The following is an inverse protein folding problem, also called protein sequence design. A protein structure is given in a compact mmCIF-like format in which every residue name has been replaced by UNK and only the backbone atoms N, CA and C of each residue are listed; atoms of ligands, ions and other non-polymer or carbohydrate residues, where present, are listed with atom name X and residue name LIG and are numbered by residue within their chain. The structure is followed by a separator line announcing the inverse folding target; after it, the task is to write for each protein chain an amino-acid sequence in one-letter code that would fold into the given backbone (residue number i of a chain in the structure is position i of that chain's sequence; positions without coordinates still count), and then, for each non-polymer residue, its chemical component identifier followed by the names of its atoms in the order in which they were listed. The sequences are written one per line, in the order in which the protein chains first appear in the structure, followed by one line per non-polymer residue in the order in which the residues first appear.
data_IF_226431382437
#
_entry.id   IF_226431382437
#
_cell.length_a   1.000
_cell.length_b   1.000
_cell.length_c   1.000
_cell.angle_alpha   90.00
_cell.angle_beta   90.00
_cell.angle_gamma   90.00
#
_symmetry.space_group_name_H-M   'P 1'
#
loop_
_entity.id
_entity.type
_entity.pdbx_description
1 polymer ?
#
# COMPACT_ATOMS: atom_id res chain seq x y z
N UNK A 1 11.97 22.54 -10.50
CA UNK A 1 10.93 21.65 -9.99
C UNK A 1 11.88 20.41 -9.52
N UNK A 2 11.47 20.12 -8.32
CA UNK A 2 11.91 18.89 -8.04
C UNK A 2 11.24 17.41 -8.38
N UNK A 3 11.72 16.36 -7.74
CA UNK A 3 11.04 15.02 -8.02
C UNK A 3 9.87 15.51 -6.96
N UNK A 4 9.97 15.45 -5.66
CA UNK A 4 9.07 15.72 -4.99
C UNK A 4 8.02 16.81 -5.43
N UNK A 5 8.36 17.71 -5.90
CA UNK A 5 7.24 18.81 -6.44
C UNK A 5 6.49 18.22 -7.46
N UNK A 6 7.60 17.29 -8.28
CA UNK A 6 6.97 16.48 -9.36
C UNK A 6 5.69 15.76 -9.33
N UNK A 7 6.23 14.87 -8.11
CA UNK A 7 5.35 13.77 -8.03
C UNK A 7 3.75 14.81 -7.67
N UNK A 8 4.85 15.48 -6.38
CA UNK A 8 3.33 16.40 -5.73
C UNK A 8 2.20 17.07 -6.82
N UNK A 9 2.61 17.77 -7.90
CA UNK A 9 1.84 17.88 -8.82
C UNK A 9 0.99 16.54 -9.76
N UNK A 10 1.67 15.94 -9.96
CA UNK A 10 0.95 14.99 -11.00
C UNK A 10 -0.30 14.11 -9.91
N UNK A 11 0.14 14.34 -8.86
CA UNK A 11 -1.00 13.68 -7.77
C UNK A 11 -2.59 15.19 -7.36
N UNK A 12 -2.34 16.01 -7.53
CA UNK A 12 -2.98 16.93 -7.85
C UNK A 12 -3.57 16.96 -9.12
N UNK A 13 -2.84 16.78 -10.55
CA UNK A 13 -3.48 17.06 -11.35
C UNK A 13 -4.43 15.62 -11.65
N UNK A 14 -4.39 14.44 -11.19
CA UNK A 14 -4.62 13.43 -11.34
C UNK A 14 -6.04 12.88 -10.84
N UNK A 15 -6.29 13.81 -9.77
CA UNK A 15 -6.97 13.36 -8.36
C UNK A 15 -6.75 11.93 -7.53
N UNK A 16 -8.00 11.07 -7.85
CA UNK A 16 -7.92 9.51 -7.08
C UNK A 16 -7.38 8.63 -7.41
N UNK A 17 -6.95 8.77 -8.94
CA UNK A 17 -6.92 7.97 -10.21
C UNK A 17 -5.80 7.23 -10.33
N UNK A 18 -4.78 6.67 -9.26
CA UNK A 18 -3.52 6.69 -9.42
C UNK A 18 -3.33 5.00 -9.46
N UNK A 19 -3.71 4.23 -11.01
CA UNK A 19 -3.84 3.46 -11.27
C UNK A 19 -1.90 2.23 -11.17
N UNK A 20 -1.92 1.20 -11.11
CA UNK A 20 -0.57 0.55 -10.39
C UNK A 20 0.07 0.68 -11.98
N UNK A 21 1.09 1.35 -12.61
CA UNK A 21 1.74 1.42 -13.63
C UNK A 21 3.15 2.60 -13.43
N UNK A 22 3.61 2.90 -14.62
CA UNK A 22 4.62 3.82 -14.63
C UNK A 22 3.59 5.16 -15.24
N UNK A 23 3.97 6.62 -14.47
CA UNK A 23 3.08 7.99 -14.26
C UNK A 23 4.23 9.26 -14.39
N UNK A 24 4.00 9.48 -15.83
CA UNK A 24 5.55 10.41 -16.30
C UNK A 24 6.81 10.12 -15.84
N UNK A 25 6.83 8.85 -15.82
CA UNK A 25 8.30 8.22 -15.50
C UNK A 25 8.98 7.82 -14.18
N UNK A 26 7.70 8.50 -13.10
CA UNK A 26 7.42 7.48 -11.97
C UNK A 26 6.81 5.86 -12.07
N UNK A 27 7.60 5.22 -10.88
CA UNK A 27 7.04 3.83 -11.20
C UNK A 27 6.49 3.30 -10.07
N UNK A 28 4.93 3.31 -9.87
CA UNK A 28 4.42 2.52 -8.60
C UNK A 28 5.49 1.25 -8.18
N UNK A 29 5.73 1.01 -7.00
CA UNK A 29 6.74 0.25 -7.10
C UNK A 29 5.78 -0.69 -5.26
N UNK A 30 4.91 -0.16 -4.38
CA UNK A 30 4.51 -1.08 -3.48
C UNK A 30 3.44 0.14 -3.15
N UNK A 31 2.17 -0.76 -2.03
CA UNK A 31 1.11 -0.15 -1.44
C UNK A 31 1.12 -0.84 -0.25
N UNK A 32 0.89 0.18 0.88
CA UNK A 32 0.86 -0.23 2.25
C UNK A 32 -0.06 -0.05 3.37
N UNK A 33 -1.42 -1.09 3.19
CA UNK A 33 -2.67 -1.02 3.67
C UNK A 33 -2.31 -0.42 5.05
N UNK A 34 -2.64 0.44 5.78
CA UNK A 34 -2.43 0.94 7.13
C UNK A 34 -4.18 0.50 7.73
N UNK A 35 -4.16 -0.20 8.64
CA UNK A 35 -5.54 -0.56 9.44
C UNK A 35 -5.79 0.49 10.28
N UNK A 36 -6.60 1.80 9.72
CA UNK A 36 -7.08 2.95 10.35
C UNK A 36 -8.42 2.55 11.57
N UNK A 37 -9.51 2.15 10.65
CA UNK A 37 -10.52 2.23 11.13
C UNK A 37 -11.48 1.28 10.73
N UNK A 38 -13.06 0.75 10.97
CA UNK A 38 -13.70 0.00 11.05
C UNK A 38 -14.51 -0.06 9.57
N UNK A 39 -14.48 1.43 8.88
CA UNK A 39 -14.86 1.85 8.03
C UNK A 39 -13.72 2.93 6.67
N UNK A 40 -12.55 2.98 6.83
CA UNK A 40 -12.26 3.31 6.14
C UNK A 40 -10.46 3.09 6.78
N UNK A 41 -9.55 2.88 5.39
CA UNK A 41 -8.09 2.15 5.52
C UNK A 41 -7.51 3.31 4.62
N UNK A 42 -6.15 4.44 5.21
CA UNK A 42 -5.08 4.54 4.77
C UNK A 42 -4.35 3.62 3.40
N UNK A 43 -4.07 3.87 2.52
CA UNK A 43 -2.98 3.11 1.80
C UNK A 43 -1.25 4.13 1.69
N UNK A 44 -0.39 3.94 2.21
CA UNK A 44 0.74 4.09 1.87
C UNK A 44 1.02 4.03 0.19
N UNK A 45 1.38 4.63 -0.58
CA UNK A 45 1.90 4.62 -1.95
C UNK A 45 3.50 4.81 -2.13
N UNK A 46 3.88 3.97 -2.39
CA UNK A 46 5.56 4.45 -2.89
C UNK A 46 5.87 4.23 -4.66
N UNK A 47 6.38 5.26 -4.69
CA UNK A 47 6.52 5.48 -6.22
C UNK A 47 8.32 5.79 -6.09
N UNK A 48 8.65 5.49 -7.37
CA UNK A 48 10.35 5.29 -7.74
C UNK A 48 10.11 6.21 -8.99
N UNK A 49 11.09 7.46 -8.37
CA UNK A 49 11.34 8.68 -9.66
C UNK A 49 12.10 8.10 -10.33
N UNK A 50 12.54 8.89 -11.79
CA UNK A 50 13.10 8.62 -12.76
C UNK A 50 14.79 8.30 -12.36
N UNK A 51 15.25 9.50 -11.27
CA UNK A 51 16.30 9.18 -10.29
C UNK A 51 16.53 7.94 -9.75
N UNK A 52 15.69 7.41 -9.60
CA UNK A 52 15.70 5.75 -8.62
C UNK A 52 15.98 5.86 -6.97
N UNK A 53 15.34 7.20 -6.76
CA UNK A 53 14.93 7.82 -5.44
C UNK A 53 12.94 7.33 -5.32
N UNK A 54 13.18 7.14 -4.26
CA UNK A 54 11.85 6.73 -3.98
C UNK A 54 11.06 7.68 -3.07
N UNK A 55 9.55 8.05 -3.00
CA UNK A 55 8.96 8.84 -2.69
C UNK A 55 7.32 8.38 -2.13
N UNK A 56 7.25 8.78 -0.94
CA UNK A 56 5.46 8.37 -0.58
C UNK A 56 4.49 9.08 -0.24
N UNK A 57 3.78 8.51 -0.27
CA UNK A 57 2.55 9.37 -0.15
C UNK A 57 1.13 8.62 0.53
N UNK A 58 0.12 9.65 0.70
CA UNK A 58 -1.18 8.57 2.02
C UNK A 58 -2.26 9.21 1.40
N UNK A 59 -3.09 7.73 1.11
CA UNK A 59 -4.19 7.94 0.36
C UNK A 59 -5.39 7.17 1.11
N UNK A 60 -6.31 8.30 1.56
CA UNK A 60 -7.34 7.48 2.47
C UNK A 60 -8.24 6.70 1.26
N UNK A 61 -8.82 5.84 1.78
CA UNK A 61 -9.62 4.84 0.82
C UNK A 61 -11.13 4.69 2.02
N UNK A 62 -12.61 5.21 1.75
CA UNK A 62 -13.33 4.76 2.30
C UNK A 62 -13.64 2.99 1.68
N UNK A 63 -14.37 2.84 3.24
CA UNK A 63 -15.17 1.20 3.03
C UNK A 63 -16.37 1.38 2.68
N UNK A 64 -17.27 1.79 2.03
CA UNK A 64 -18.42 2.53 2.14
C UNK A 64 -18.97 2.49 0.29
N UNK A 65 -19.00 1.57 0.05
CA UNK A 65 -19.48 1.98 -1.65
C UNK A 65 -20.71 3.00 -1.35
N UNK A 66 -20.73 3.79 -2.52
CA UNK A 66 -21.53 4.37 -2.87
C UNK A 66 -22.95 5.22 -1.82
N UNK A 67 -22.08 5.96 -0.61
CA UNK A 67 -23.47 6.99 -0.40
C UNK A 67 -23.02 8.00 -1.12
N UNK A 68 -24.89 8.81 -2.14
CA UNK A 68 -24.42 9.69 -2.78
C UNK A 68 -24.75 10.82 -2.07
N UNK A 69 -24.47 10.95 -0.66
CA UNK A 69 -24.34 12.19 0.14
C UNK A 69 -23.14 13.20 -0.20
N UNK A 70 -22.75 13.54 -1.40
CA UNK A 70 -22.71 14.69 -1.69
C UNK A 70 -20.85 15.55 -1.14
N UNK A 71 -20.18 14.44 -0.41
CA UNK A 71 -19.29 14.82 -0.39
C UNK A 71 -18.07 13.82 -1.09
N UNK A 72 -17.72 14.78 -2.09
CA UNK A 72 -16.48 14.59 -2.93
C UNK A 72 -15.79 14.80 -2.45
N UNK A 73 -14.04 14.24 -2.70
CA UNK A 73 -13.22 14.24 -2.15
C UNK A 73 -12.76 15.27 -1.51
N UNK A 74 -13.01 16.52 -0.38
CA UNK A 74 -11.84 17.20 0.00
C UNK A 74 -10.88 16.47 1.23
N UNK A 75 -9.85 15.52 0.97
CA UNK A 75 -9.12 15.34 1.96
C UNK A 75 -7.95 14.95 1.08
N UNK A 76 -7.04 15.79 0.17
CA UNK A 76 -6.08 15.66 -0.59
C UNK A 76 -4.90 16.91 0.22
N UNK A 77 -4.33 16.40 1.62
CA UNK A 77 -2.93 16.63 1.85
C UNK A 77 -2.29 15.64 1.14
N UNK A 78 -1.88 15.74 0.22
CA UNK A 78 -1.03 14.93 -0.56
C UNK A 78 0.16 14.88 0.05
N UNK A 79 0.67 15.17 1.10
CA UNK A 79 1.95 15.62 1.71
C UNK A 79 2.81 14.46 1.42
N UNK A 80 3.72 14.65 0.20
CA UNK A 80 4.47 13.63 -0.07
C UNK A 80 5.86 13.71 -0.14
N UNK A 81 6.61 12.86 0.59
CA UNK A 81 8.23 13.08 1.22
C UNK A 81 8.59 11.63 1.01
N UNK A 82 10.06 11.96 1.01
CA UNK A 82 11.17 10.77 0.42
C UNK A 82 11.38 9.52 1.70
N UNK A 83 11.45 8.19 1.07
CA UNK A 83 11.41 7.31 1.68
C UNK A 83 13.01 6.14 1.33
N UNK A 84 13.44 5.87 2.03
CA UNK A 84 14.38 4.69 1.99
C UNK A 84 13.59 3.18 1.88
N UNK A 85 14.60 2.08 0.81
CA UNK A 85 13.66 0.80 0.91
C UNK A 85 14.55 -0.19 2.11
N UNK A 86 14.11 -0.01 3.02
CA UNK A 86 14.86 -1.03 4.28
C UNK A 86 14.31 -2.62 3.74
N UNK A 87 15.20 -3.04 3.97
CA UNK A 87 14.93 -4.74 3.56
C UNK A 87 15.35 -6.03 4.60
N UNK A 88 14.59 -6.27 5.66
CA UNK A 88 14.65 -7.41 6.74
C UNK A 88 13.91 -8.72 6.22
N UNK A 89 14.83 -9.68 6.96
CA UNK A 89 14.43 -11.30 6.89
C UNK A 89 13.87 -11.69 8.13
N UNK A 90 12.49 -11.93 8.26
CA UNK A 90 12.00 -12.14 9.22
C UNK A 90 12.00 -14.06 9.25
N UNK A 91 12.31 -14.45 10.35
CA UNK A 91 12.41 -16.02 10.44
C UNK A 91 11.52 -16.46 11.25
N UNK A 92 10.28 -17.26 10.74
CA UNK A 92 9.00 -17.78 11.19
C UNK A 92 9.23 -19.05 11.38
N UNK A 93 9.34 -19.48 12.73
CA UNK A 93 9.00 -21.15 12.86
C UNK A 93 7.37 -20.99 13.16
N UNK A 94 6.63 -22.10 12.93
CA UNK A 94 5.40 -22.75 12.62
C UNK A 94 5.34 -24.58 13.23
N UNK A 95 4.65 -24.58 14.24
CA UNK A 95 4.95 -25.79 14.72
C UNK A 95 3.79 -26.41 14.36
N UNK A 96 3.59 -27.58 13.54
CA UNK A 96 2.59 -28.39 12.98
C UNK A 96 1.91 -29.54 13.97
N UNK A 97 0.95 -30.23 14.42
CA UNK A 97 0.96 -31.02 15.19
C UNK A 97 1.33 -32.80 14.38
N UNK A 98 1.39 -33.68 15.05
CA UNK A 98 2.25 -34.76 14.74
C UNK A 98 1.25 -35.45 14.97
N UNK A 99 0.26 -35.96 13.59
CA UNK A 99 -0.55 -36.89 14.02
C UNK A 99 0.33 -38.57 14.44
N UNK A 100 -0.15 -39.06 15.47
CA UNK A 100 -0.16 -40.23 16.13
C UNK A 100 -0.67 -41.50 15.13
N UNK A 101 -0.44 -42.10 14.44
CA UNK A 101 -1.24 -43.00 13.79
C UNK A 101 -1.63 -44.10 15.34
N UNK A 102 -3.11 -44.32 14.93
CA UNK A 102 -3.76 -45.13 16.25
C UNK A 102 -3.16 -46.65 16.10
N UNK A 103 -2.85 -47.41 17.41
CA UNK A 103 -2.17 -48.88 17.40
C UNK A 103 -3.04 -49.52 16.47
N UNK A 104 -4.31 -49.26 15.71
CA UNK A 104 -4.87 -50.14 15.07
C UNK A 104 -4.28 -50.41 13.75
N UNK A 105 -3.50 -49.20 12.89
CA UNK A 105 -3.13 -49.47 11.56
C UNK A 105 -1.92 -50.38 11.57
N UNK A 106 -1.24 -50.74 12.46
CA UNK A 106 -0.11 -51.83 12.64
C UNK A 106 -0.20 -52.97 12.85
N UNK A 107 -1.31 -53.69 12.62
CA UNK A 107 -1.25 -55.22 12.27
C UNK A 107 -2.26 -55.36 11.47
N UNK A 108 -2.51 -54.78 10.56
CA UNK A 108 -3.51 -54.74 9.62
C UNK A 108 -2.53 -55.33 7.69
#
# INVERSE_FOLDING_TARGET
MTELEQLGKILEDSGDTIAPGDIDGFVHVASIRHPDRRWSYTSEEVMRAPSGRLYAFLNEHGLTECQDDGYGPEFHDYTVYEVEAVTEFVERTRYVKVEQASAAEVEA
#
